data_IF_078716536375
#
_entry.id   IF_078716536375
#
_cell.length_a   1.000
_cell.length_b   1.000
_cell.length_c   1.000
_cell.angle_alpha   90.00
_cell.angle_beta   90.00
_cell.angle_gamma   90.00
#
_symmetry.space_group_name_H-M   'P 1'
#
loop_
_entity.id
_entity.type
_entity.pdbx_description
1 polymer ?
#
# COMPACT_ATOMS: atom_id res chain seq x y z
N UNK A 1 25.31 6.91 4.00
CA UNK A 1 24.50 7.66 5.86
C UNK A 1 22.85 7.88 4.76
N UNK A 2 21.81 8.57 5.36
CA UNK A 2 20.68 8.85 5.43
C UNK A 2 20.78 10.85 4.88
N UNK A 3 20.35 11.33 4.06
CA UNK A 3 20.57 12.80 3.65
C UNK A 3 19.56 13.62 4.03
N UNK A 4 19.74 14.33 4.20
CA UNK A 4 18.97 15.77 4.71
C UNK A 4 18.35 16.59 3.82
N UNK A 5 16.63 16.34 3.19
CA UNK A 5 15.99 17.16 2.49
C UNK A 5 15.97 18.59 3.12
N UNK A 6 16.20 19.08 2.03
CA UNK A 6 15.89 20.95 3.06
C UNK A 6 14.84 21.55 2.36
N UNK A 7 13.55 20.91 3.07
CA UNK A 7 11.81 21.56 2.69
C UNK A 7 12.06 22.95 3.18
N UNK A 8 11.63 23.90 2.60
CA UNK A 8 11.21 24.93 3.08
C UNK A 8 10.09 25.23 3.52
N UNK A 9 9.50 26.40 4.72
CA UNK A 9 8.28 26.75 4.92
C UNK A 9 7.46 26.98 3.62
N UNK A 10 7.71 27.62 2.85
CA UNK A 10 7.03 27.78 1.49
C UNK A 10 6.79 26.35 0.35
N UNK A 11 7.52 25.72 0.47
CA UNK A 11 7.19 24.38 0.14
C UNK A 11 6.00 23.49 0.86
N UNK A 12 6.17 23.44 2.19
CA UNK A 12 5.02 23.24 2.97
C UNK A 12 3.64 23.33 2.76
N UNK A 13 3.28 25.01 2.69
CA UNK A 13 2.43 26.16 2.60
C UNK A 13 2.03 25.49 1.39
N UNK A 14 2.54 25.33 -0.09
CA UNK A 14 2.66 25.55 -1.49
C UNK A 14 1.74 23.64 -1.43
N UNK A 15 2.22 22.83 -0.81
CA UNK A 15 1.27 21.62 -0.56
C UNK A 15 0.03 21.64 0.06
N UNK A 16 -0.16 22.16 0.93
CA UNK A 16 -1.28 22.28 1.70
C UNK A 16 -2.07 23.50 1.13
N UNK A 17 -2.03 24.45 0.37
CA UNK A 17 -2.74 24.79 -0.45
C UNK A 17 -3.52 24.20 -1.56
N UNK A 18 -2.50 23.44 -1.99
CA UNK A 18 -3.09 22.79 -3.51
C UNK A 18 -3.83 21.48 -3.12
N UNK A 19 -3.06 20.40 -2.11
CA UNK A 19 -4.23 19.26 -1.58
C UNK A 19 -5.09 20.06 -1.34
N UNK A 20 -5.63 21.10 -0.53
CA UNK A 20 -7.01 21.76 -0.46
C UNK A 20 -7.93 21.92 -1.40
N UNK A 21 -7.45 21.96 -2.60
CA UNK A 21 -7.95 22.45 -3.56
C UNK A 21 -8.58 20.68 -4.15
N UNK A 22 -8.08 19.74 -3.84
CA UNK A 22 -8.90 18.38 -4.32
C UNK A 22 -9.18 17.49 -3.61
N UNK A 23 -8.87 18.11 -2.33
CA UNK A 23 -9.00 17.02 -0.71
C UNK A 23 -10.00 18.14 -0.13
N UNK A 24 -11.45 17.59 -0.45
CA UNK A 24 -12.71 18.53 0.75
C UNK A 24 -12.07 18.70 2.15
N UNK A 25 -11.68 19.45 2.63
CA UNK A 25 -11.26 19.19 4.12
C UNK A 25 -11.68 20.43 5.17
N UNK A 26 -12.30 20.06 6.12
CA UNK A 26 -12.61 21.14 7.11
C UNK A 26 -12.40 21.14 8.46
N UNK A 27 -12.88 23.01 9.21
CA UNK A 27 -12.78 22.27 10.69
C UNK A 27 -13.58 21.04 11.70
N UNK A 28 -14.17 20.80 10.56
CA UNK A 28 -15.05 19.73 11.10
C UNK A 28 -14.76 18.19 11.25
N UNK A 29 -13.62 18.37 10.42
CA UNK A 29 -12.78 17.10 10.02
C UNK A 29 -11.89 16.64 11.55
N UNK A 30 -11.62 15.35 11.60
CA UNK A 30 -10.85 14.71 12.77
C UNK A 30 -9.91 13.38 11.61
N UNK A 31 -8.97 13.45 12.34
CA UNK A 31 -7.93 12.44 11.92
C UNK A 31 -6.77 11.48 12.88
N UNK A 32 -6.39 10.87 12.72
CA UNK A 32 -5.76 10.12 13.48
C UNK A 32 -4.11 9.92 13.30
N UNK A 33 -3.29 10.25 13.97
CA UNK A 33 -2.03 10.58 13.64
C UNK A 33 -1.22 9.41 14.76
N UNK A 34 -0.53 8.58 13.67
CA UNK A 34 0.25 7.14 14.39
C UNK A 34 1.46 7.05 13.73
N UNK A 35 1.95 7.26 12.74
CA UNK A 35 3.22 7.23 12.51
C UNK A 35 4.30 8.70 13.10
N UNK A 36 5.22 8.28 12.31
CA UNK A 36 6.70 9.04 13.45
C UNK A 36 6.58 10.58 12.69
N UNK A 37 6.63 11.29 13.32
CA UNK A 37 6.51 13.23 13.07
C UNK A 37 8.47 13.38 12.19
N UNK A 38 9.06 12.27 12.36
CA UNK A 38 10.16 12.72 11.15
C UNK A 38 9.56 12.54 9.48
N UNK A 39 8.64 11.86 9.34
CA UNK A 39 8.35 11.42 8.56
C UNK A 39 7.97 12.51 7.57
N UNK A 40 7.92 12.86 6.32
CA UNK A 40 7.55 13.95 5.90
C UNK A 40 5.79 14.02 5.65
N UNK A 41 5.31 12.87 5.65
CA UNK A 41 3.41 12.23 5.40
C UNK A 41 3.51 12.56 6.21
N UNK A 42 3.36 12.47 7.64
CA UNK A 42 2.94 13.03 8.68
C UNK A 42 2.89 14.68 9.41
N UNK A 43 4.08 15.13 8.59
CA UNK A 43 4.11 16.42 8.98
C UNK A 43 3.15 17.41 7.70
N UNK A 44 2.95 17.08 6.94
CA UNK A 44 2.11 17.34 6.17
C UNK A 44 0.41 17.55 6.72
N UNK A 45 0.31 15.81 6.44
CA UNK A 45 -1.41 15.98 7.61
C UNK A 45 -1.65 16.78 8.76
N UNK A 46 -0.45 16.07 9.57
CA UNK A 46 -0.86 16.26 11.27
C UNK A 46 -0.57 17.96 11.31
N UNK A 47 0.48 17.99 10.48
CA UNK A 47 1.12 19.89 10.92
C UNK A 47 0.24 20.67 9.88
N UNK A 48 0.86 20.62 8.88
CA UNK A 48 0.37 21.90 7.58
C UNK A 48 -0.69 21.33 7.08
N UNK A 49 -1.39 20.45 7.03
CA UNK A 49 -2.92 20.72 6.77
C UNK A 49 -3.66 20.84 8.08
N UNK A 50 -3.54 20.39 9.25
CA UNK A 50 -4.03 20.99 10.78
C UNK A 50 -4.07 22.44 10.47
N UNK A 51 -2.55 22.72 10.50
CA UNK A 51 -2.63 24.86 10.77
C UNK A 51 -3.45 25.44 9.76
N UNK A 52 -3.30 24.75 8.04
CA UNK A 52 -4.09 25.64 7.44
C UNK A 52 -5.50 25.19 7.33
N UNK A 53 -6.18 24.40 8.07
CA UNK A 53 -7.69 24.17 7.79
C UNK A 53 -8.34 24.00 9.29
N UNK A 54 -7.20 23.80 10.59
CA UNK A 54 -7.88 24.01 11.74
C UNK A 54 -8.42 22.48 11.94
N UNK A 55 -8.22 21.67 11.68
CA UNK A 55 -9.11 19.97 11.92
C UNK A 55 -8.51 19.53 12.62
N UNK A 56 -9.01 18.72 13.63
CA UNK A 56 -8.53 18.17 15.03
C UNK A 56 -7.51 16.60 14.53
N UNK A 57 -6.55 16.87 15.00
CA UNK A 57 -5.91 15.11 15.01
C UNK A 57 -5.26 14.88 16.30
N UNK A 58 -5.67 13.21 16.14
CA UNK A 58 -6.08 12.51 17.40
C UNK A 58 -4.45 12.25 17.15
N UNK A 59 -3.70 12.02 18.55
CA UNK A 59 -1.86 10.98 18.59
C UNK A 59 -2.37 9.81 19.61
N UNK A 60 -2.16 9.01 18.95
CA UNK A 60 -2.01 7.18 19.03
C UNK A 60 -1.49 7.23 20.11
N UNK A 61 -1.58 6.14 20.94
CA UNK A 61 -0.48 6.31 22.26
C UNK A 61 0.77 5.41 22.02
N UNK A 62 0.32 4.33 21.20
CA UNK A 62 1.27 3.69 20.51
C UNK A 62 1.11 2.90 19.07
N UNK A 63 2.08 2.59 18.28
CA UNK A 63 1.87 2.09 17.18
C UNK A 63 0.62 0.61 17.41
N UNK A 64 0.94 -0.12 18.18
CA UNK A 64 0.18 -1.38 18.71
C UNK A 64 -1.23 -1.14 19.14
N UNK A 65 -1.52 0.39 19.40
CA UNK A 65 -2.77 0.67 19.84
C UNK A 65 -4.00 1.22 18.48
N UNK A 66 -2.75 1.58 17.70
CA UNK A 66 -3.66 2.30 17.00
C UNK A 66 -5.56 1.78 15.96
N UNK A 67 -5.17 0.53 16.36
CA UNK A 67 -6.49 -0.10 15.79
C UNK A 67 -7.59 -0.12 17.09
N UNK A 68 -7.21 -0.04 17.94
CA UNK A 68 -8.46 0.38 19.43
C UNK A 68 -8.48 1.65 19.17
N UNK A 69 -7.85 2.43 18.84
CA UNK A 69 -7.55 4.26 19.05
C UNK A 69 -8.25 4.30 18.14
N UNK A 70 -8.51 3.79 16.78
CA UNK A 70 -9.18 4.69 15.50
C UNK A 70 -10.43 4.18 16.09
N UNK A 71 -10.65 3.04 16.90
CA UNK A 71 -12.62 2.79 17.37
C UNK A 71 -13.44 3.99 18.12
N UNK A 72 -12.17 4.65 19.02
CA UNK A 72 -12.58 5.53 20.16
C UNK A 72 -12.53 6.78 19.61
N UNK A 73 -11.50 7.11 18.49
CA UNK A 73 -11.71 7.99 17.81
C UNK A 73 -12.82 8.16 16.70
N UNK A 74 -12.79 7.04 16.39
CA UNK A 74 -13.80 7.41 14.52
C UNK A 74 -13.60 8.51 13.22
N UNK A 75 -12.45 8.66 13.31
CA UNK A 75 -11.86 10.08 12.40
C UNK A 75 -12.42 9.68 11.22
N UNK A 76 -12.77 10.99 10.64
CA UNK A 76 -13.86 11.62 9.05
C UNK A 76 -12.98 11.28 8.47
N UNK A 77 -11.92 11.25 8.33
CA UNK A 77 -10.14 11.33 7.18
C UNK A 77 -9.37 10.41 8.05
N UNK A 78 -8.99 9.59 6.96
CA UNK A 78 -8.06 7.99 7.77
C UNK A 78 -6.62 8.14 6.63
N UNK A 79 -5.81 8.59 7.13
CA UNK A 79 -4.61 8.65 6.30
C UNK A 79 -3.82 7.59 7.24
N UNK A 80 -3.44 6.98 5.68
CA UNK A 80 -2.87 5.36 5.96
C UNK A 80 -1.61 5.09 5.26
N UNK A 81 -0.79 3.80 5.44
CA UNK A 81 0.06 3.44 4.68
C UNK A 81 -0.80 1.76 4.19
N UNK A 82 -0.51 1.85 3.24
CA UNK A 82 -0.71 -0.10 2.60
C UNK A 82 -1.25 -1.21 3.52
N UNK A 83 -0.07 -1.44 4.57
CA UNK A 83 0.07 -2.13 5.52
C UNK A 83 -1.16 -2.06 6.57
N UNK A 84 -1.25 -1.22 6.60
CA UNK A 84 -2.54 -1.00 8.11
C UNK A 84 -3.42 -1.16 7.53
N UNK A 85 -4.06 -1.18 6.38
CA UNK A 85 -5.24 -1.02 5.17
C UNK A 85 -5.41 -3.08 4.92
N UNK A 86 -4.39 -3.74 4.66
CA UNK A 86 -4.07 -4.88 4.45
C UNK A 86 -4.25 -5.37 5.90
N UNK A 87 -3.97 -5.26 7.16
CA UNK A 87 -3.68 -5.91 8.69
C UNK A 87 -5.68 -5.79 8.64
N UNK A 88 -6.02 -4.59 8.57
CA UNK A 88 -7.28 -3.99 8.42
C UNK A 88 -8.03 -5.64 7.75
N UNK A 89 -7.82 -5.56 6.16
CA UNK A 89 -8.69 -6.42 5.61
C UNK A 89 -8.44 -8.07 6.09
N UNK A 90 -7.15 -8.54 6.46
CA UNK A 90 -6.93 -9.79 7.26
C UNK A 90 -7.77 -10.00 8.17
N UNK A 91 -7.48 -9.03 9.47
CA UNK A 91 -8.72 -9.30 9.97
C UNK A 91 -10.05 -9.15 10.07
N UNK A 92 -10.35 -9.16 8.90
CA UNK A 92 -11.72 -8.95 8.73
C UNK A 92 -12.19 -10.27 8.31
N UNK A 93 -11.57 -10.74 7.26
CA UNK A 93 -11.14 -11.98 6.69
C UNK A 93 -11.60 -13.37 7.52
N UNK A 94 -10.35 -13.11 8.51
CA UNK A 94 -10.21 -14.12 9.52
C UNK A 94 -11.24 -13.95 10.44
N UNK A 95 -11.93 -12.94 11.17
CA UNK A 95 -13.11 -12.94 11.87
C UNK A 95 -14.24 -13.87 10.92
N UNK A 96 -14.38 -13.53 10.12
CA UNK A 96 -15.34 -14.19 9.81
C UNK A 96 -15.07 -15.50 8.83
N UNK A 97 -14.37 -16.00 8.89
CA UNK A 97 -14.13 -17.26 8.82
C UNK A 97 -14.03 -17.69 9.82
N UNK A 98 -14.10 -17.27 11.04
CA UNK A 98 -14.73 -18.42 12.64
C UNK A 98 -16.10 -17.81 13.14
N UNK A 99 -16.66 -17.13 11.80
CA UNK A 99 -18.01 -16.51 12.10
C UNK A 99 -19.00 -17.90 12.19
N UNK A 100 -19.70 -17.44 12.66
CA UNK A 100 -21.20 -18.92 13.02
C UNK A 100 -21.37 -18.69 11.73
N UNK A 101 -22.09 -19.89 10.64
CA UNK A 101 -22.35 -20.25 9.63
C UNK A 101 -23.71 -19.14 8.75
N UNK A 102 -24.14 -18.72 9.83
CA UNK A 102 -25.43 -18.02 9.59
C UNK A 102 -24.48 -16.38 9.17
N UNK A 103 -23.66 -16.17 10.10
CA UNK A 103 -22.86 -14.15 10.00
C UNK A 103 -22.04 -14.68 8.86
N UNK A 104 -21.17 -15.73 8.43
CA UNK A 104 -20.49 -15.79 7.35
C UNK A 104 -21.30 -15.89 6.15
N UNK A 105 -22.87 -16.51 6.10
CA UNK A 105 -23.36 -16.38 5.29
C UNK A 105 -24.04 -14.88 4.44
N UNK A 106 -24.51 -14.24 5.76
CA UNK A 106 -25.03 -13.42 5.70
C UNK A 106 -23.89 -11.70 5.19
N UNK A 107 -22.94 -12.13 5.17
CA UNK A 107 -21.36 -11.16 5.06
C UNK A 107 -21.06 -11.70 3.87
N UNK A 108 -21.50 -13.00 3.38
CA UNK A 108 -20.62 -13.42 2.28
C UNK A 108 -22.18 -12.72 0.84
N UNK A 109 -23.42 -13.01 1.19
CA UNK A 109 -24.07 -12.32 0.03
C UNK A 109 -23.98 -10.56 0.24
N UNK A 110 -24.03 -10.06 1.37
CA UNK A 110 -23.82 -8.67 1.27
C UNK A 110 -22.71 -7.72 0.64
N UNK A 111 -21.51 -8.78 0.71
CA UNK A 111 -20.36 -8.74 -0.03
C UNK A 111 -20.51 -9.00 -1.76
N UNK A 112 -20.94 -9.49 -2.06
CA UNK A 112 -21.52 -9.93 -3.44
C UNK A 112 -22.46 -9.08 -4.09
N UNK A 113 -23.14 -8.03 -3.35
CA UNK A 113 -23.93 -7.22 -3.66
C UNK A 113 -23.03 -5.86 -3.74
N UNK A 114 -22.01 -5.79 -2.21
CA UNK A 114 -21.44 -4.63 -2.22
C UNK A 114 -20.63 -4.48 -3.19
N UNK A 115 -19.93 -5.95 -4.20
CA UNK A 115 -19.20 -6.07 -5.04
C UNK A 115 -19.29 -5.55 -6.34
N UNK A 116 -20.72 -6.39 -6.57
CA UNK A 116 -20.96 -5.67 -7.86
C UNK A 116 -21.66 -4.35 -7.76
N UNK A 117 -22.47 -3.72 -6.89
CA UNK A 117 -22.27 -2.59 -6.86
C UNK A 117 -21.45 -1.73 -7.01
N UNK A 118 -20.29 -2.01 -6.63
CA UNK A 118 -18.88 -1.23 -6.45
C UNK A 118 -18.16 -1.10 -8.02
N UNK A 119 -18.15 -2.38 -8.83
CA UNK A 119 -17.91 -2.33 -10.43
C UNK A 119 -18.62 -1.47 -11.11
N UNK A 120 -20.24 -1.26 -10.90
CA UNK A 120 -20.44 -0.20 -11.66
C UNK A 120 -20.07 1.37 -10.89
N UNK A 121 -19.79 1.44 -9.95
CA UNK A 121 -19.23 2.75 -9.86
C UNK A 121 -17.78 2.77 -10.26
N UNK A 122 -17.04 1.77 -9.93
CA UNK A 122 -15.48 2.06 -10.76
C UNK A 122 -15.72 2.04 -11.97
N UNK A 123 -16.46 1.41 -13.00
CA UNK A 123 -17.16 1.22 -14.70
C UNK A 123 -17.50 2.99 -14.61
N UNK A 124 -17.99 4.33 -13.81
CA UNK A 124 -18.76 4.89 -14.31
C UNK A 124 -19.77 4.95 -14.63
N UNK A 125 -20.56 3.72 -14.59
CA UNK A 125 -21.90 3.12 -14.75
C UNK A 125 -22.81 3.13 -13.67
N UNK A 126 -23.71 3.94 -13.70
CA UNK A 126 -25.13 3.79 -12.92
C UNK A 126 -25.58 2.83 -12.77
N UNK A 127 -25.37 2.26 -11.35
CA UNK A 127 -26.13 1.18 -10.77
C UNK A 127 -27.18 1.01 -11.05
N UNK A 128 -28.16 -0.21 -11.72
CA UNK A 128 -29.16 -0.39 -11.45
C UNK A 128 -29.96 -0.25 -9.94
N UNK A 129 -31.36 0.05 -10.08
CA UNK A 129 -32.07 0.50 -9.12
C UNK A 129 -32.05 -0.62 -8.00
N UNK A 130 -32.14 -1.57 -8.78
CA UNK A 130 -32.38 -3.28 -7.56
C UNK A 130 -31.07 -3.23 -6.83
N UNK A 131 -30.00 -2.54 -7.59
CA UNK A 131 -28.76 -3.36 -7.22
C UNK A 131 -28.33 -2.22 -6.28
N UNK A 132 -29.21 -0.81 -6.48
CA UNK A 132 -28.44 0.01 -5.21
C UNK A 132 -29.25 -0.01 -3.95
N UNK A 133 -30.66 -0.53 -4.26
CA UNK A 133 -31.74 -0.47 -2.72
C UNK A 133 -30.81 -1.96 -2.47
N UNK A 134 -30.61 -2.83 -2.78
CA UNK A 134 -29.99 -4.39 -2.00
C UNK A 134 -28.58 -3.32 -1.73
N UNK A 135 -27.69 -2.71 -2.39
CA UNK A 135 -26.47 -2.45 -1.64
C UNK A 135 -27.29 -1.90 -0.83
N UNK A 136 -28.07 -0.91 -0.03
CA UNK A 136 -28.32 0.35 0.80
C UNK A 136 -28.97 -0.73 1.77
N UNK A 137 -29.29 -2.03 1.62
CA UNK A 137 -30.03 -3.19 2.44
C UNK A 137 -29.00 -3.47 3.04
N UNK A 138 -27.91 -4.25 2.19
CA UNK A 138 -26.71 -4.67 2.74
C UNK A 138 -26.03 -3.54 3.61
N UNK A 139 -25.74 -2.35 3.68
CA UNK A 139 -25.45 -1.53 3.95
C UNK A 139 -25.81 -1.47 5.51
N UNK A 140 -27.19 -1.01 5.34
CA UNK A 140 -27.92 -1.17 7.33
C UNK A 140 -27.61 -2.02 7.63
N UNK A 141 -27.19 -3.55 7.45
CA UNK A 141 -27.90 -4.74 7.95
C UNK A 141 -26.55 -5.26 8.69
N UNK A 142 -25.04 -4.85 7.91
CA UNK A 142 -24.15 -5.14 7.71
C UNK A 142 -22.58 -4.76 7.62
N UNK A 143 -22.89 -3.87 6.95
CA UNK A 143 -21.72 -3.07 6.61
C UNK A 143 -21.91 -1.90 7.42
N UNK A 144 -22.78 -1.17 7.88
CA UNK A 144 -22.83 -0.20 9.29
C UNK A 144 -22.31 -0.74 10.21
N UNK A 145 -22.44 -1.88 11.02
CA UNK A 145 -22.14 -2.43 12.04
C UNK A 145 -20.68 -2.77 11.91
N UNK A 146 -20.03 -3.63 10.40
CA UNK A 146 -18.49 -3.30 10.21
C UNK A 146 -17.68 -2.25 10.56
N UNK A 147 -18.15 -1.59 9.90
CA UNK A 147 -17.81 0.07 9.85
C UNK A 147 -17.25 0.31 11.84
N UNK A 148 -18.52 0.24 11.95
CA UNK A 148 -18.69 1.00 13.49
C UNK A 148 -17.59 -0.14 14.42
N UNK A 149 -17.27 -1.25 14.03
CA UNK A 149 -16.66 -2.02 15.14
C UNK A 149 -15.22 -1.72 14.43
N UNK A 150 -14.81 -1.71 13.51
CA UNK A 150 -13.44 -1.03 13.02
C UNK A 150 -13.21 0.04 13.30
N UNK A 151 -13.92 1.25 13.51
CA UNK A 151 -13.40 2.67 13.99
C UNK A 151 -13.84 3.31 12.86
N UNK A 152 -14.52 3.29 11.55
CA UNK A 152 -14.64 3.51 10.19
C UNK A 152 -16.12 4.15 9.91
N UNK A 153 -17.14 4.24 11.09
CA UNK A 153 -18.47 4.59 10.81
C UNK A 153 -18.37 6.27 10.67
N UNK A 154 -17.64 7.11 10.98
CA UNK A 154 -17.72 8.46 11.04
C UNK A 154 -16.62 8.53 9.66
N UNK A 155 -15.46 7.85 8.84
CA UNK A 155 -14.93 7.83 7.89
C UNK A 155 -15.44 7.71 6.68
N UNK A 156 -15.58 8.92 6.12
CA UNK A 156 -15.86 9.63 4.50
C UNK A 156 -14.88 8.90 3.67
N UNK A 157 -13.65 9.65 3.45
CA UNK A 157 -12.64 9.14 2.68
C UNK A 157 -11.26 8.93 3.56
N UNK A 158 -10.77 7.65 3.24
CA UNK A 158 -9.84 6.98 3.55
C UNK A 158 -8.39 7.56 2.60
N UNK A 159 -7.32 7.54 2.76
CA UNK A 159 -6.14 7.63 1.76
C UNK A 159 -4.85 6.96 1.84
N UNK A 160 -4.44 6.03 1.10
CA UNK A 160 -3.37 5.20 1.33
C UNK A 160 -2.15 5.65 0.03
N UNK A 161 -1.04 5.72 0.85
CA UNK A 161 0.44 6.36 0.52
C UNK A 161 1.56 5.77 0.49
N UNK A 162 2.78 6.67 0.18
CA UNK A 162 4.23 5.89 0.57
C UNK A 162 4.68 4.22 -0.07
N UNK A 163 3.49 3.34 -0.28
CA UNK A 163 3.72 2.59 -1.05
C UNK A 163 2.82 1.84 -1.62
N UNK A 164 2.87 1.29 -2.99
CA UNK A 164 2.24 1.18 -3.34
C UNK A 164 0.64 0.05 -2.79
N UNK A 165 -0.31 0.28 -3.16
CA UNK A 165 -1.60 -0.79 -2.23
C UNK A 165 -2.13 -1.96 -3.09
N UNK A 166 -2.55 -3.02 -2.84
CA UNK A 166 -3.17 -4.07 -3.88
C UNK A 166 -4.64 -3.29 -4.31
N UNK A 167 -4.91 -3.66 -5.73
CA UNK A 167 -6.06 -3.12 -6.47
C UNK A 167 -7.38 -4.01 -5.23
N UNK A 168 -6.90 -5.09 -5.38
CA UNK A 168 -8.22 -6.27 -4.36
C UNK A 168 -8.54 -5.66 -3.17
N UNK A 169 -7.09 -5.02 -2.40
CA UNK A 169 -7.54 -4.57 -1.07
C UNK A 169 -8.76 -2.88 -1.30
N UNK A 170 -8.15 -2.05 -2.26
CA UNK A 170 -8.89 -0.93 -2.40
C UNK A 170 -10.44 -1.25 -2.95
N UNK A 171 -10.80 -2.02 -3.45
CA UNK A 171 -11.97 -2.96 -4.09
C UNK A 171 -12.85 -3.22 -3.39
N UNK A 172 -12.32 -4.23 -2.15
CA UNK A 172 -12.69 -4.08 -0.78
C UNK A 172 -13.47 -3.58 -0.45
N UNK A 173 -12.53 -2.88 0.49
CA UNK A 173 -12.80 -1.50 1.46
C UNK A 173 -14.00 -0.44 0.59
N UNK A 174 -14.14 -0.35 -0.59
CA UNK A 174 -15.17 0.54 -1.29
C UNK A 174 -16.12 -0.03 -1.28
N UNK A 175 -16.16 -1.53 -1.91
CA UNK A 175 -17.31 -2.76 -1.92
C UNK A 175 -17.88 -2.42 -0.35
N UNK A 176 -17.27 -2.58 0.99
CA UNK A 176 -18.21 -2.03 2.25
C UNK A 176 -18.41 -0.79 2.64
N UNK A 177 -18.14 0.37 1.60
CA UNK A 177 -18.72 1.73 1.89
C UNK A 177 -17.36 2.37 2.52
N UNK A 178 -16.16 2.20 2.74
CA UNK A 178 -14.87 2.65 2.97
C UNK A 178 -14.21 3.03 1.65
N UNK A 179 -14.57 4.30 0.93
CA UNK A 179 -13.63 4.73 -0.12
C UNK A 179 -12.01 5.30 0.27
N UNK A 180 -10.86 4.12 -0.23
CA UNK A 180 -9.76 4.84 -0.28
C UNK A 180 -9.41 5.02 -1.56
N UNK A 181 -8.62 6.02 -1.50
CA UNK A 181 -7.21 7.16 -2.49
C UNK A 181 -6.74 6.73 -2.22
N UNK A 182 -5.43 6.45 -3.58
CA UNK A 182 -3.92 6.92 -3.68
C UNK A 182 -3.39 8.16 -3.98
N UNK A 183 -2.32 8.08 -3.11
CA UNK A 183 -1.53 9.42 -3.60
C UNK A 183 -0.27 9.02 -3.37
N UNK A 184 0.99 10.19 -4.17
CA UNK A 184 1.97 9.56 -4.55
C UNK A 184 2.98 11.15 -4.25
N UNK A 185 3.72 10.88 -3.81
CA UNK A 185 4.92 11.92 -3.76
C UNK A 185 6.16 10.92 -2.89
N UNK A 186 7.14 12.11 -2.99
CA UNK A 186 8.61 11.84 -1.81
C UNK A 186 8.79 12.95 -0.86
N UNK A 187 9.79 12.60 -0.18
CA UNK A 187 10.34 13.76 0.65
C UNK A 187 10.78 15.13 -0.41
N UNK A 188 11.45 14.93 -1.17
CA UNK A 188 12.15 15.70 -2.20
C UNK A 188 10.93 16.30 -3.35
N UNK A 189 9.38 16.31 -2.88
CA UNK A 189 9.11 16.71 -3.26
C UNK A 189 7.51 17.49 -2.43
N UNK A 190 8.01 17.46 -0.63
CA UNK A 190 7.52 17.86 0.68
C UNK A 190 6.02 16.83 0.30
N UNK A 191 6.22 15.72 -0.07
CA UNK A 191 5.46 13.62 -0.30
C UNK A 191 4.39 13.84 -1.16
N UNK A 192 3.35 15.02 -1.06
CA UNK A 192 2.65 14.74 -2.46
C UNK A 192 2.43 15.27 -3.85
N UNK A 193 3.00 15.45 -4.91
CA UNK A 193 2.59 15.39 -5.89
C UNK A 193 1.33 14.96 -6.94
N UNK A 194 0.80 13.50 -6.79
CA UNK A 194 -0.58 13.15 -7.15
C UNK A 194 -0.95 12.74 -6.20
N UNK A 195 -2.86 13.15 -6.13
CA UNK A 195 -3.84 12.36 -5.22
C UNK A 195 -5.33 12.45 -5.86
N UNK A 196 -5.93 11.23 -5.82
CA UNK A 196 -7.03 11.03 -6.00
C UNK A 196 -8.06 11.45 -4.68
N UNK A 197 -9.30 12.02 -5.79
CA UNK A 197 -10.57 12.53 -4.66
C UNK A 197 -11.75 11.85 -4.93
N UNK A 198 -12.44 11.98 -4.44
CA UNK A 198 -14.10 11.48 -3.69
C UNK A 198 -14.60 10.78 -4.95
N UNK A 199 -14.40 11.72 -6.51
CA UNK A 199 -14.90 11.50 -7.32
C UNK A 199 -13.97 11.26 -8.75
N UNK A 200 -12.74 11.82 -8.44
CA UNK A 200 -11.50 11.74 -9.84
C UNK A 200 -10.67 10.73 -9.06
N UNK A 201 -11.17 9.57 -9.18
CA UNK A 201 -10.24 8.42 -9.18
C UNK A 201 -10.21 6.91 -10.21
N UNK A 202 -9.26 6.52 -10.37
CA UNK A 202 -9.25 5.49 -11.30
C UNK A 202 -8.09 4.27 -10.52
N UNK A 203 -8.57 3.00 -10.37
CA UNK A 203 -8.00 2.11 -9.86
C UNK A 203 -7.21 1.66 -10.53
N UNK A 204 -5.67 1.44 -9.62
CA UNK A 204 -4.32 1.43 -10.29
C UNK A 204 -3.29 2.71 -10.68
N UNK A 205 -4.25 3.95 -10.48
CA UNK A 205 -3.74 5.11 -10.56
C UNK A 205 -3.38 5.81 -9.36
N UNK A 206 -2.22 6.77 -8.95
CA UNK A 206 -2.32 7.31 -8.20
C UNK A 206 -3.21 8.88 -8.26
N UNK A 207 -3.54 8.98 -8.74
CA UNK A 207 -4.48 10.27 -9.04
C UNK A 207 -3.90 11.37 -10.16
N UNK A 208 -4.24 12.46 -10.18
CA UNK A 208 -3.86 13.39 -11.10
C UNK A 208 -2.99 14.65 -10.24
N UNK A 209 -2.20 15.21 -10.74
CA UNK A 209 -1.23 16.27 -10.57
C UNK A 209 -1.68 16.75 -9.57
N UNK A 210 -1.60 17.34 -8.61
CA UNK A 210 -1.57 18.89 -7.57
C UNK A 210 -1.55 19.89 -8.79
N UNK A 211 -2.68 21.05 -8.37
CA UNK A 211 -2.55 22.19 -9.31
C UNK A 211 -1.66 23.24 -9.50
N UNK A 212 -1.27 23.53 -10.84
CA UNK A 212 -0.08 24.03 -10.69
C UNK A 212 1.42 23.17 -10.79
N UNK A 213 1.32 21.72 -10.59
CA UNK A 213 2.18 21.23 -10.87
C UNK A 213 2.56 20.71 -12.68
N UNK A 214 3.52 20.64 -13.15
CA UNK A 214 4.02 20.25 -14.09
C UNK A 214 4.74 19.05 -14.67
N UNK A 215 4.42 17.79 -15.08
CA UNK A 215 4.72 16.49 -15.07
C UNK A 215 4.95 16.44 -16.54
N UNK A 216 6.29 15.13 -16.48
CA UNK A 216 6.76 15.06 -17.71
C UNK A 216 7.64 13.69 -17.59
N UNK A 217 6.83 12.74 -18.78
CA UNK A 217 7.76 11.43 -18.35
C UNK A 217 8.84 11.61 -19.77
N UNK A 218 9.80 11.21 -18.89
CA UNK A 218 11.03 10.63 -19.78
C UNK A 218 10.89 9.50 -20.68
N UNK A 219 12.46 10.10 -21.69
CA UNK A 219 12.27 8.33 -22.30
C UNK A 219 12.30 7.13 -21.88
N UNK A 220 13.12 7.31 -20.76
CA UNK A 220 12.89 5.99 -20.17
C UNK A 220 11.82 5.70 -19.13
N UNK A 221 11.24 6.63 -19.77
CA UNK A 221 9.48 6.36 -18.50
C UNK A 221 9.81 6.77 -16.99
N UNK A 222 10.80 7.38 -16.31
CA UNK A 222 11.13 8.42 -15.66
C UNK A 222 10.00 9.59 -15.20
N UNK A 223 9.36 9.26 -14.09
CA UNK A 223 8.65 10.84 -13.72
C UNK A 223 9.30 12.03 -13.60
N UNK A 224 9.14 13.15 -13.97
CA UNK A 224 9.90 14.83 -13.75
C UNK A 224 8.75 15.58 -13.55
N UNK A 225 9.03 16.32 -12.20
CA UNK A 225 8.19 17.44 -11.19
C UNK A 225 8.86 18.24 -11.47
N UNK A 226 8.07 19.27 -11.32
CA UNK A 226 8.22 20.72 -11.21
C UNK A 226 7.17 21.39 -11.09
N UNK A 227 7.08 21.73 -9.72
CA UNK A 227 6.17 22.78 -8.56
C UNK A 227 6.69 23.32 -7.44
N UNK A 228 5.62 24.21 -6.61
CA UNK A 228 6.53 24.57 -5.48
C UNK A 228 6.62 24.23 -4.37
N UNK A 229 6.25 22.87 -3.99
CA UNK A 229 6.77 21.89 -3.28
C UNK A 229 8.39 21.40 -3.74
N UNK A 230 8.57 21.39 -4.21
CA UNK A 230 10.19 20.94 -4.99
C UNK A 230 11.13 21.36 -3.60
N UNK A 231 12.13 20.21 -2.60
CA UNK A 231 12.56 20.81 -1.73
C UNK A 231 14.02 21.58 -2.62
N UNK A 232 14.49 22.40 -1.65
CA UNK A 232 16.14 23.26 -2.08
C UNK A 232 17.16 22.27 -2.14
N UNK A 233 17.19 20.73 -2.31
CA UNK A 233 18.35 20.00 -2.14
C UNK A 233 18.25 19.62 -1.13
N UNK A 234 19.52 18.54 -0.48
CA UNK A 234 19.77 17.75 0.37
C UNK A 234 21.40 19.20 1.06
N UNK A 235 21.37 18.67 2.58
CA UNK A 235 22.05 19.52 3.50
C UNK A 235 23.53 19.26 3.04
N UNK A 236 24.19 20.22 2.65
CA UNK A 236 25.85 19.64 2.28
C UNK A 236 25.86 18.94 1.31
N UNK A 237 24.92 18.34 0.46
CA UNK A 237 24.92 17.54 -0.44
C UNK A 237 24.87 17.63 -1.61
N UNK A 238 25.70 18.56 -1.93
CA UNK A 238 25.23 19.56 -3.42
C UNK A 238 25.30 18.79 -4.94
N UNK A 239 26.00 17.69 -4.87
CA UNK A 239 26.51 16.88 -6.22
C UNK A 239 25.30 16.32 -6.34
N UNK A 240 24.74 15.76 -5.02
CA UNK A 240 23.70 14.66 -4.71
C UNK A 240 22.30 15.70 -5.38
N UNK A 241 22.71 16.78 -4.88
CA UNK A 241 21.55 17.37 -5.58
C UNK A 241 21.17 17.65 -6.57
N UNK A 242 22.61 18.16 -7.40
CA UNK A 242 22.17 18.23 -8.88
C UNK A 242 21.87 17.07 -9.82
N UNK A 243 21.95 15.88 -8.86
CA UNK A 243 21.90 14.67 -9.68
C UNK A 243 20.27 14.58 -9.50
N UNK A 244 19.09 14.69 -8.80
CA UNK A 244 18.05 14.54 -7.99
C UNK A 244 17.38 15.89 -8.82
N UNK A 245 17.75 17.10 -9.21
CA UNK A 245 17.01 18.38 -9.91
C UNK A 245 18.50 18.72 -11.10
N UNK A 246 18.12 18.80 -12.01
CA UNK A 246 18.61 19.41 -13.25
C UNK A 246 17.68 19.88 -14.07
N UNK A 247 18.10 20.64 -15.23
CA UNK A 247 17.26 21.12 -15.94
C UNK A 247 15.61 21.74 -15.50
N UNK A 248 15.47 22.11 -14.43
CA UNK A 248 14.40 22.87 -13.24
C UNK A 248 13.48 21.48 -12.98
N UNK A 249 13.79 20.60 -13.62
CA UNK A 249 12.91 19.17 -13.07
C UNK A 249 13.35 18.33 -11.78
N UNK A 250 12.48 17.93 -11.16
CA UNK A 250 12.81 16.89 -10.39
C UNK A 250 12.96 15.14 -10.97
N UNK A 251 14.19 14.78 -10.84
CA UNK A 251 13.92 13.74 -10.97
C UNK A 251 13.71 12.44 -10.16
N UNK A 252 12.55 12.01 -10.28
CA UNK A 252 12.13 11.21 -9.29
C UNK A 252 12.66 9.85 -8.82
N UNK A 253 13.09 9.22 -9.81
CA UNK A 253 13.52 7.90 -9.66
C UNK A 253 12.67 6.49 -9.75
N UNK A 254 11.50 7.40 -10.04
CA UNK A 254 10.18 6.57 -10.14
C UNK A 254 9.98 6.34 -11.80
N UNK A 255 9.37 5.60 -12.08
CA UNK A 255 9.07 4.79 -13.73
C UNK A 255 7.12 5.15 -13.40
N UNK A 256 6.71 5.69 -14.38
CA UNK A 256 5.18 5.40 -14.64
C UNK A 256 5.32 5.57 -15.80
N UNK A 257 3.34 5.84 -16.34
CA UNK A 257 2.46 6.53 -17.41
C UNK A 257 1.74 7.57 -17.18
N UNK A 258 1.46 8.49 -17.98
CA UNK A 258 0.09 9.08 -17.56
C UNK A 258 -0.89 8.75 -18.69
N UNK A 259 -2.12 8.59 -18.58
CA UNK A 259 -3.28 8.14 -19.18
C UNK A 259 -3.42 9.90 -19.88
N UNK A 260 -4.22 9.71 -21.01
CA UNK A 260 -5.50 10.17 -21.85
C UNK A 260 -6.33 10.95 -20.90
N UNK A 261 -6.56 10.70 -19.37
CA UNK A 261 -7.05 11.73 -18.48
C UNK A 261 -6.40 12.63 -17.80
N UNK A 262 -4.93 12.18 -17.93
CA UNK A 262 -4.25 12.67 -16.83
C UNK A 262 -3.64 12.04 -15.48
N UNK A 263 -4.30 10.54 -15.27
CA UNK A 263 -4.04 9.88 -14.39
C UNK A 263 -2.82 9.42 -14.13
N UNK A 264 -1.88 9.26 -13.18
CA UNK A 264 -0.82 8.99 -13.14
C UNK A 264 -0.65 7.56 -12.78
N UNK A 265 0.02 6.34 -13.61
CA UNK A 265 0.52 5.22 -12.99
C UNK A 265 1.81 4.72 -12.59
N UNK A 266 2.10 4.53 -11.39
CA UNK A 266 3.20 4.43 -11.16
C UNK A 266 3.25 2.78 -11.49
N UNK A 267 4.87 2.74 -12.02
CA UNK A 267 5.08 1.00 -12.27
C UNK A 267 5.97 0.37 -11.80
N UNK A 268 7.37 1.00 -11.31
CA UNK A 268 8.57 0.88 -9.90
C UNK A 268 9.17 1.79 -9.82
N UNK A 269 9.76 1.76 -8.74
CA UNK A 269 11.11 2.45 -8.98
C UNK A 269 12.58 2.53 -9.83
N UNK A 270 13.07 2.93 -10.66
CA UNK A 270 13.35 2.80 -11.71
C UNK A 270 15.06 2.05 -11.52
N UNK A 271 15.57 2.01 -10.51
CA UNK A 271 16.81 1.16 -9.86
C UNK A 271 16.28 0.11 -9.34
N UNK A 272 15.08 -0.50 -9.02
CA UNK A 272 14.43 -1.26 -8.60
C UNK A 272 13.68 -2.90 -9.71
N UNK A 273 13.93 -2.14 -10.73
CA UNK A 273 13.22 -2.63 -11.99
C UNK A 273 14.36 -3.60 -12.26
N UNK A 274 13.24 -4.97 -12.67
CA UNK A 274 14.03 -6.11 -12.45
C UNK A 274 14.30 -6.49 -14.64
N UNK A 275 15.97 -6.64 -14.58
CA UNK A 275 15.58 -7.10 -16.07
C UNK A 275 16.55 -8.41 -16.03
N UNK A 276 15.18 -8.92 -16.40
CA UNK A 276 15.60 -10.81 -16.46
C UNK A 276 16.57 -10.63 -17.52
N UNK A 277 17.37 -12.57 -17.23
CA UNK A 277 18.48 -12.50 -18.40
C UNK A 277 17.87 -12.84 -19.91
N UNK A 278 16.51 -13.37 -19.97
CA UNK A 278 15.94 -12.83 -21.23
C UNK A 278 15.95 -11.43 -21.65
N UNK A 279 15.69 -10.45 -20.67
CA UNK A 279 15.74 -8.87 -21.22
C UNK A 279 14.29 -8.00 -20.77
N UNK A 280 13.38 -9.05 -20.44
CA UNK A 280 12.00 -8.40 -19.87
C UNK A 280 12.52 -7.75 -18.33
N UNK A 281 11.76 -6.27 -18.49
CA UNK A 281 11.67 -5.69 -17.21
C UNK A 281 10.02 -6.36 -16.71
N UNK A 282 10.72 -6.55 -15.07
CA UNK A 282 9.97 -6.58 -14.52
C UNK A 282 9.83 -5.84 -12.95
N UNK A 283 8.64 -5.07 -12.65
CA UNK A 283 7.74 -4.57 -11.71
C UNK A 283 7.79 -5.05 -10.54
N UNK A 284 8.96 -5.67 -9.25
CA UNK A 284 9.16 -6.34 -8.59
C UNK A 284 7.79 -5.76 -7.31
N UNK A 285 7.33 -4.76 -7.05
CA UNK A 285 6.72 -4.40 -6.52
C UNK A 285 5.32 -4.57 -6.83
N UNK A 286 5.10 -4.71 -7.70
CA UNK A 286 3.31 -4.66 -8.36
C UNK A 286 3.10 -6.35 -8.01
N UNK A 287 4.05 -7.19 -7.90
CA UNK A 287 3.96 -8.81 -7.75
C UNK A 287 4.06 -8.81 -6.35
N UNK A 288 4.77 -8.02 -5.56
CA UNK A 288 4.94 -8.28 -4.01
C UNK A 288 3.69 -7.35 -3.18
N UNK A 289 2.60 -6.83 -3.77
CA UNK A 289 1.37 -5.92 -3.36
C UNK A 289 0.09 -6.97 -3.79
N UNK A 290 0.69 -8.00 -4.83
CA UNK A 290 -0.20 -9.21 -4.70
C UNK A 290 -0.29 -10.24 -3.69
N UNK A 291 1.08 -10.61 -3.54
CA UNK A 291 1.24 -11.28 -2.64
C UNK A 291 0.67 -10.94 -0.83
N UNK A 292 0.68 -9.92 -0.61
CA UNK A 292 0.79 -9.10 0.28
C UNK A 292 -0.98 -8.90 0.80
N UNK A 293 -2.18 -9.46 -0.98
CA UNK A 293 -3.28 -8.99 -0.62
C UNK A 293 -3.65 -10.22 0.23
N UNK A 294 -2.58 -11.60 0.43
CA UNK A 294 -3.01 -12.35 1.02
C UNK A 294 -3.06 -12.43 2.24
N UNK A 295 -4.01 -12.52 3.53
CA UNK A 295 -3.82 -12.98 4.84
C UNK A 295 -3.02 -13.74 5.44
N UNK A 296 -2.10 -14.55 4.70
CA UNK A 296 -1.13 -14.95 5.02
C UNK A 296 0.27 -14.77 4.54
N UNK A 297 0.48 -13.29 4.08
CA UNK A 297 1.54 -12.95 3.62
C UNK A 297 1.84 -11.50 4.15
N UNK A 298 2.61 -11.75 5.07
CA UNK A 298 3.24 -10.61 6.02
C UNK A 298 4.02 -9.72 4.67
N UNK A 299 5.35 -10.04 4.08
CA UNK A 299 6.01 -9.02 3.26
C UNK A 299 6.25 -10.06 2.28
N UNK A 300 6.90 -9.86 1.12
CA UNK A 300 7.11 -10.74 0.29
C UNK A 300 8.64 -9.81 -0.81
N UNK A 301 9.84 -10.71 -0.53
CA UNK A 301 10.89 -9.75 -2.12
C UNK A 301 10.87 -10.75 -3.46
N UNK A 302 10.85 -10.26 -4.10
CA UNK A 302 10.72 -10.88 -5.87
C UNK A 302 12.28 -10.55 -6.19
N UNK A 303 12.39 -11.66 -6.54
CA UNK A 303 14.24 -11.75 -6.94
C UNK A 303 14.04 -12.48 -8.37
N UNK A 304 14.52 -11.78 -9.30
CA UNK A 304 14.88 -11.80 -10.47
C UNK A 304 16.00 -11.36 -11.66
N UNK A 305 16.65 -10.49 -11.30
CA UNK A 305 17.62 -9.28 -11.77
C UNK A 305 18.60 -10.56 -12.48
N UNK A 306 18.96 -10.44 -13.71
CA UNK A 306 19.85 -11.11 -14.69
C UNK A 306 19.14 -12.55 -14.58
N UNK A 307 18.51 -12.76 -14.00
CA UNK A 307 18.42 -14.42 -14.33
C UNK A 307 17.15 -14.70 -14.72
N UNK A 308 17.44 -16.19 -15.05
CA UNK A 308 16.15 -17.01 -15.92
C UNK A 308 14.73 -17.02 -15.45
N UNK A 309 14.63 -16.90 -14.92
CA UNK A 309 13.07 -16.76 -14.10
C UNK A 309 13.08 -16.13 -12.87
N UNK A 310 11.74 -15.77 -12.10
CA UNK A 310 11.46 -14.65 -11.05
C UNK A 310 11.15 -15.69 -9.73
N UNK A 311 11.92 -15.57 -8.82
CA UNK A 311 11.25 -16.04 -7.25
C UNK A 311 10.88 -14.96 -6.35
N UNK A 312 11.06 -15.60 -4.93
CA UNK A 312 10.55 -14.65 -3.71
C UNK A 312 11.05 -15.23 -2.69
N UNK A 313 11.20 -14.55 -1.79
CA UNK A 313 11.62 -14.64 -0.83
C UNK A 313 10.23 -13.84 0.12
N UNK A 314 9.44 -15.04 0.89
CA UNK A 314 8.11 -14.86 1.73
C UNK A 314 8.29 -14.92 3.21
N UNK A 315 7.65 -13.57 3.78
CA UNK A 315 7.62 -13.37 5.14
C UNK A 315 5.62 -13.83 5.35
N UNK A 316 6.06 -14.73 6.30
CA UNK A 316 4.77 -15.27 6.74
C UNK A 316 3.89 -13.98 7.99
N UNK A 317 2.27 -13.88 7.79
CA UNK A 317 1.61 -12.92 8.84
C UNK A 317 2.06 -14.43 10.22
N UNK A 318 2.62 -14.24 11.01
CA UNK A 318 2.75 -15.03 12.39
C UNK A 318 1.29 -15.44 12.62
N UNK A 319 0.66 -14.50 13.44
CA UNK A 319 -0.74 -14.62 13.64
C UNK A 319 -1.60 -15.21 12.74
N UNK A 320 -1.49 -14.94 11.96
CA UNK A 320 -2.49 -15.71 10.83
C UNK A 320 -2.47 -17.12 10.69
N UNK A 321 -1.30 -17.61 9.94
CA UNK A 321 -0.38 -19.04 10.00
C UNK A 321 -0.49 -19.69 11.38
N UNK A 322 0.08 -18.87 12.60
CA UNK A 322 -0.29 -19.68 13.70
C UNK A 322 -1.79 -20.46 13.71
N UNK A 323 -2.93 -19.77 13.60
CA UNK A 323 -4.35 -19.46 13.94
C UNK A 323 -4.58 -20.75 12.66
N UNK A 324 -3.89 -21.00 11.52
CA UNK A 324 -4.00 -21.92 10.40
C UNK A 324 -3.83 -23.38 10.66
N UNK A 325 -2.54 -22.99 11.47
CA UNK A 325 -2.01 -24.30 11.65
C UNK A 325 -2.65 -25.03 12.82
N UNK A 326 -3.27 -23.88 13.99
CA UNK A 326 -3.96 -24.82 15.07
C UNK A 326 -5.22 -25.18 14.63
N UNK A 327 -5.81 -24.98 13.67
CA UNK A 327 -7.29 -25.07 12.85
C UNK A 327 -7.04 -26.62 12.04
N UNK A 328 -5.83 -26.61 11.36
CA UNK A 328 -5.50 -27.48 10.73
C UNK A 328 -4.30 -28.65 11.48
N UNK A 329 -4.74 -28.62 12.58
CA UNK A 329 -3.68 -29.49 14.04
C UNK A 329 -1.67 -29.91 13.21
N UNK A 330 -1.59 -28.88 12.75
CA UNK A 330 -0.27 -28.95 12.40
C UNK A 330 0.70 -28.85 13.24
N UNK A 331 1.90 -29.48 13.62
CA UNK A 331 2.81 -29.57 14.80
C UNK A 331 4.23 -28.70 14.32
N UNK A 332 4.24 -27.59 15.89
CA UNK A 332 5.21 -27.08 15.51
C UNK A 332 6.25 -26.66 16.71
N UNK A 333 7.09 -25.99 17.32
CA UNK A 333 7.31 -25.41 17.91
C UNK A 333 8.14 -23.91 18.11
N UNK A 334 8.66 -23.32 17.06
CA UNK A 334 8.71 -22.39 16.85
C UNK A 334 8.67 -21.52 15.19
N UNK A 335 8.64 -20.51 15.59
CA UNK A 335 8.55 -20.11 14.33
C UNK A 335 9.36 -20.45 13.04
N UNK A 336 10.53 -20.81 13.24
CA UNK A 336 10.91 -21.37 11.64
C UNK A 336 10.74 -22.82 11.61
N UNK A 337 10.10 -23.38 12.86
CA UNK A 337 9.80 -24.65 12.57
C UNK A 337 8.47 -24.70 11.90
N UNK A 338 7.55 -23.94 12.25
CA UNK A 338 6.45 -23.01 11.62
C UNK A 338 6.55 -22.64 10.08
N UNK A 339 7.82 -22.72 10.02
CA UNK A 339 7.95 -22.23 8.00
C UNK A 339 8.17 -23.09 7.55
N UNK A 340 8.50 -24.56 8.09
CA UNK A 340 9.38 -25.79 7.21
C UNK A 340 8.59 -26.87 7.18
N UNK A 341 7.02 -26.71 7.56
CA UNK A 341 5.58 -27.70 7.97
C UNK A 341 5.10 -27.47 6.15
N UNK A 342 4.95 -28.99 5.91
CA UNK A 342 4.41 -29.10 4.39
C UNK A 342 2.79 -28.08 4.19
N UNK A 343 2.60 -28.42 5.43
CA UNK A 343 1.46 -27.20 5.05
C UNK A 343 0.99 -26.35 5.32
N UNK A 344 1.79 -25.52 5.54
CA UNK A 344 2.43 -24.29 5.66
C UNK A 344 2.82 -23.70 4.53
N UNK A 345 3.73 -24.37 4.01
CA UNK A 345 4.32 -24.40 2.61
C UNK A 345 3.29 -24.70 1.56
N UNK A 346 2.32 -25.37 1.39
CA UNK A 346 1.23 -25.55 0.69
C UNK A 346 0.17 -24.57 0.31
N UNK A 347 0.09 -24.02 1.81
CA UNK A 347 -0.86 -22.71 1.98
C UNK A 347 -0.01 -21.40 1.22
N UNK A 348 0.85 -21.29 1.85
CA UNK A 348 1.51 -20.23 0.70
C UNK A 348 1.48 -19.93 -0.79
N UNK A 349 2.05 -21.70 -1.02
CA UNK A 349 2.36 -22.33 -2.58
C UNK A 349 0.61 -21.63 -3.26
N UNK A 350 -0.40 -21.92 -3.09
CA UNK A 350 -1.83 -21.93 -2.97
C UNK A 350 -2.38 -20.19 -3.14
N UNK A 351 -1.07 -19.71 -2.10
CA UNK A 351 -1.42 -17.86 -2.43
C UNK A 351 -0.50 -17.70 -3.77
N UNK A 352 0.70 -18.10 -3.86
CA UNK A 352 1.60 -17.69 -5.10
C UNK A 352 0.99 -17.47 -6.33
N UNK A 353 0.30 -19.45 -6.40
CA UNK A 353 -0.36 -19.69 -7.65
C UNK A 353 -1.61 -18.46 -7.79
N UNK A 354 -2.24 -18.16 -6.83
CA UNK A 354 -3.38 -17.01 -7.52
C UNK A 354 -2.62 -16.59 -7.70
N UNK A 355 -1.63 -15.41 -7.39
CA UNK A 355 -1.24 -14.79 -8.16
C UNK A 355 -0.73 -14.54 -9.65
N UNK A 356 0.02 -15.84 -9.86
CA UNK A 356 0.68 -16.37 -10.74
C UNK A 356 -0.19 -16.30 -11.85
N UNK A 357 -1.71 -16.58 -11.79
CA UNK A 357 -2.54 -16.65 -12.81
C UNK A 357 -2.77 -15.37 -13.96
N UNK A 358 -2.67 -14.38 -12.76
CA UNK A 358 -2.98 -12.75 -13.24
C UNK A 358 -1.95 -12.30 -13.96
N UNK A 359 -0.88 -13.22 -13.68
CA UNK A 359 0.82 -12.54 -14.20
C UNK A 359 0.84 -12.74 -15.72
N UNK A 360 1.52 -12.16 -16.95
CA UNK A 360 2.26 -12.70 -17.47
C UNK A 360 3.06 -13.99 -17.41
N UNK A 361 3.68 -14.92 -18.21
CA UNK A 361 4.21 -16.14 -18.09
C UNK A 361 5.52 -15.98 -17.39
N UNK A 362 6.30 -14.95 -18.07
CA UNK A 362 7.23 -14.39 -17.78
C UNK A 362 7.80 -13.53 -16.23
N UNK A 363 6.55 -13.23 -15.65
CA UNK A 363 6.69 -12.44 -14.17
C UNK A 363 5.87 -14.00 -12.84
N UNK A 364 6.06 -15.00 -13.77
CA UNK A 364 5.46 -16.02 -12.95
C UNK A 364 6.72 -16.15 -11.88
N UNK A 365 6.16 -16.58 -10.59
CA UNK A 365 6.70 -16.67 -9.42
C UNK A 365 6.89 -18.02 -9.71
N UNK A 366 8.57 -18.70 -10.14
CA UNK A 366 8.72 -20.03 -10.29
C UNK A 366 9.15 -21.18 -8.87
N UNK A 367 9.87 -20.23 -7.82
CA UNK A 367 9.72 -20.84 -6.80
C UNK A 367 10.21 -19.74 -5.38
N UNK A 368 9.60 -20.25 -4.48
CA UNK A 368 9.50 -19.08 -3.27
C UNK A 368 10.42 -19.78 -2.38
N UNK A 369 10.79 -19.59 -0.84
CA UNK A 369 11.16 -19.69 0.18
C UNK A 369 10.46 -19.02 1.22
N UNK A 370 10.00 -19.73 2.44
CA UNK A 370 9.61 -18.78 3.60
C UNK A 370 10.93 -18.24 4.71
N UNK A 371 10.66 -17.05 4.74
CA UNK A 371 11.73 -16.42 5.91
C UNK A 371 11.32 -17.46 7.56
N UNK A 372 12.39 -17.60 7.97
CA UNK A 372 12.43 -18.81 9.10
C UNK A 372 12.33 -17.72 10.05
N UNK A 373 13.02 -16.15 9.92
CA UNK A 373 13.23 -14.94 11.33
C UNK A 373 12.10 -14.57 10.86
N UNK A 374 11.59 -13.76 11.63
CA UNK A 374 10.86 -12.73 12.16
C UNK A 374 11.72 -11.15 11.74
N UNK A 375 11.57 -10.62 11.34
CA UNK A 375 12.03 -9.44 10.43
C UNK A 375 11.37 -7.86 11.51
N UNK A 376 12.84 -7.54 11.99
CA UNK A 376 12.93 -6.21 13.21
C UNK A 376 13.72 -4.65 12.65
N UNK A 377 12.74 -4.28 12.98
CA UNK A 377 13.48 -2.69 12.43
C UNK A 377 14.62 -2.23 13.31
N UNK A 378 14.95 -2.58 14.15
CA UNK A 378 16.18 -2.68 14.70
C UNK A 378 17.58 -3.66 14.22
N UNK A 379 17.33 -4.66 13.35
CA UNK A 379 18.20 -5.32 12.79
C UNK A 379 18.54 -4.79 11.37
N UNK A 380 17.86 -3.81 11.24
CA UNK A 380 17.93 -2.90 9.61
C UNK A 380 17.00 -3.72 8.72
N UNK A 381 16.71 -4.93 8.92
CA UNK A 381 15.91 -5.38 7.36
C UNK A 381 14.45 -4.61 7.21
N UNK A 382 13.89 -3.97 8.27
CA UNK A 382 12.60 -2.95 8.01
C UNK A 382 12.87 -1.90 8.44
N UNK A 383 12.43 -1.09 7.20
CA UNK A 383 12.26 0.51 7.09
C UNK A 383 11.29 0.72 8.68
N UNK A 384 11.14 1.98 9.20
CA UNK A 384 10.39 2.36 10.67
C UNK A 384 8.70 2.12 9.49
N UNK A 385 8.39 2.23 8.61
CA UNK A 385 7.05 1.87 7.79
C UNK A 385 6.88 0.45 7.74
N UNK A 386 7.86 -0.29 8.17
CA UNK A 386 7.87 -2.08 8.14
C UNK A 386 8.00 -2.19 7.21
N UNK A 387 8.04 -1.78 5.48
CA UNK A 387 8.73 -2.37 4.01
C UNK A 387 9.98 -2.58 4.52
N UNK A 388 10.36 -4.39 3.72
CA UNK A 388 11.29 -4.76 3.84
C UNK A 388 12.10 -3.87 3.04
N UNK A 389 13.38 -4.08 3.64
CA UNK A 389 14.90 -3.79 2.49
C UNK A 389 15.73 -4.24 1.27
N UNK A 390 15.14 -4.60 0.46
CA UNK A 390 15.42 -5.37 -0.73
C UNK A 390 17.06 -5.60 -0.68
N UNK A 391 18.14 -4.88 -0.83
CA UNK A 391 19.40 -4.80 -0.38
C UNK A 391 20.06 -5.68 0.25
N UNK A 392 19.38 -5.80 1.91
CA UNK A 392 19.73 -6.20 2.89
C UNK A 392 19.22 -7.86 2.91
N UNK A 393 18.12 -8.23 2.01
CA UNK A 393 17.77 -9.39 2.25
C UNK A 393 18.59 -10.28 0.92
N UNK A 394 18.91 -9.46 0.19
CA UNK A 394 19.99 -9.94 -1.03
C UNK A 394 21.38 -10.65 -0.44
N UNK A 395 21.82 -9.61 0.70
CA UNK A 395 23.06 -9.78 0.89
C UNK A 395 23.06 -10.81 2.32
N UNK A 396 21.83 -10.67 3.12
CA UNK A 396 21.93 -11.34 4.40
C UNK A 396 21.45 -12.94 4.09
N UNK A 397 20.84 -13.34 2.61
CA UNK A 397 20.25 -14.63 2.01
C UNK A 397 20.49 -14.81 1.32
N UNK A 398 21.96 -14.38 0.46
CA UNK A 398 21.99 -14.32 -0.38
C UNK A 398 22.05 -16.31 -0.92
N UNK A 399 22.75 -17.24 -0.15
CA UNK A 399 22.82 -18.73 -0.07
C UNK A 399 21.51 -19.00 -0.23
N UNK A 400 20.21 -18.32 0.53
CA UNK A 400 19.20 -18.92 -0.05
C UNK A 400 18.67 -18.73 -1.01
N UNK A 401 18.85 -17.44 -1.74
CA UNK A 401 18.29 -16.68 -3.03
C UNK A 401 19.07 -17.85 -4.13
N UNK A 402 20.50 -18.16 -3.66
CA UNK A 402 21.04 -19.30 -4.66
C UNK A 402 20.87 -20.37 -4.85
N UNK A 403 19.88 -21.13 -3.81
CA UNK A 403 19.13 -22.22 -3.39
C UNK A 403 18.37 -22.63 -4.72
N UNK A 404 17.46 -21.33 -4.98
CA UNK A 404 16.62 -21.14 -6.06
C UNK A 404 16.79 -21.67 -6.99
N UNK A 405 18.16 -20.83 -7.40
CA UNK A 405 17.87 -21.13 -9.02
C UNK A 405 18.77 -22.29 -8.80
N UNK A 406 20.20 -22.97 -8.34
CA UNK A 406 20.54 -24.34 -8.47
C UNK A 406 19.88 -25.46 -8.41
N UNK A 407 18.35 -25.70 -8.37
CA UNK A 407 17.74 -26.58 -8.56
C UNK A 407 17.36 -26.81 -9.78
N UNK A 408 17.50 -26.04 -10.83
CA UNK A 408 16.77 -25.82 -12.31
C UNK A 408 17.85 -25.75 -13.38
N UNK A 409 19.62 -26.02 -12.62
CA UNK A 409 20.74 -26.53 -13.48
C UNK A 409 20.58 -27.87 -13.91
#
# INVERSE_FOLDING_TARGET
PPKGAMIAHKNYQWIARQTQKITRTSVQDETISFLPLNHVYEQIFDLMMHLRVGHIVNFTENTDTVMNDLKDVSPTLFHSVPRIWEKYHSGIVLKMMDATWFKRTVYSLAFNVGSRYNDHVLSKKKPPLTLALAYRLAYFSVFWKLKERLGFDRVRLGFSGAAPISHDVLKFFQSIGIPIREGYGLTETTGITHISDECNFKLGTVGKCLPGTEVMIAEDGEILIRHGGVFKGYYKEEEQTRQMIYDGWLHTGDVGEIDEEGYLKITDRKKDLIVTAGGKNVAPQYIENMLKFSPYINDAVVIGDRRKYITAIIVIDEENVVKYAQDQKVQYTTFSSLTKTEEVIKLIEEEVNKVNKQLARVENIRKFRLLDKKLYTEDGEVTPTMKVKRKSIHEQYKDLIESMYKEGE
#
